data_IF_520691446088
#
_entry.id   IF_520691446088
#
_cell.length_a   1.000
_cell.length_b   1.000
_cell.length_c   1.000
_cell.angle_alpha   90.00
_cell.angle_beta   90.00
_cell.angle_gamma   90.00
#
_symmetry.space_group_name_H-M   'P 1'
#
loop_
_entity.id
_entity.type
_entity.pdbx_description
1 polymer ?
#
# COMPACT_ATOMS: atom_id res chain seq x y z
N UNK A 1 -3.53 22.90 6.01
CA UNK A 1 -2.83 21.71 7.44
C UNK A 1 -3.56 20.32 6.93
N UNK A 2 -2.76 19.74 6.36
CA UNK A 2 -2.79 18.34 6.17
C UNK A 2 -3.54 17.36 7.67
N UNK A 3 -4.33 17.01 7.70
CA UNK A 3 -5.11 16.23 8.18
C UNK A 3 -5.64 14.87 7.71
N UNK A 4 -5.31 13.77 8.57
CA UNK A 4 -6.23 12.41 7.83
C UNK A 4 -7.93 12.47 8.26
N UNK A 5 -8.06 11.70 6.85
CA UNK A 5 -8.90 12.08 6.28
C UNK A 5 -10.48 11.20 7.23
N UNK A 6 -9.66 10.38 7.51
CA UNK A 6 -10.45 9.28 8.66
C UNK A 6 -10.47 10.01 10.20
N UNK A 7 -9.57 9.99 10.63
CA UNK A 7 -9.93 10.94 12.19
C UNK A 7 -9.45 11.78 12.42
N UNK A 8 -9.09 12.85 11.86
CA UNK A 8 -9.02 14.38 11.92
C UNK A 8 -7.28 14.77 12.27
N UNK A 9 -6.89 13.49 12.67
CA UNK A 9 -5.57 13.38 13.44
C UNK A 9 -4.39 14.74 12.45
N UNK A 10 -3.32 15.12 13.18
CA UNK A 10 -2.68 16.04 12.02
C UNK A 10 -0.74 15.72 12.19
N UNK A 11 -0.58 14.77 12.68
CA UNK A 11 0.43 13.86 13.27
C UNK A 11 0.75 12.62 12.15
N UNK A 12 1.88 12.67 11.28
CA UNK A 12 2.23 11.76 10.18
C UNK A 12 3.94 11.06 10.84
N UNK A 13 3.57 10.33 10.44
CA UNK A 13 5.35 9.67 10.13
C UNK A 13 5.10 9.08 8.66
N UNK A 14 6.59 8.75 8.30
CA UNK A 14 6.99 7.98 7.23
C UNK A 14 7.42 6.90 7.15
N UNK A 15 7.08 6.04 6.70
CA UNK A 15 7.46 4.35 7.03
C UNK A 15 7.37 3.52 5.30
N UNK A 16 8.05 2.80 5.28
CA UNK A 16 7.81 1.87 4.26
C UNK A 16 6.62 0.95 4.74
N UNK A 17 5.76 0.97 3.74
CA UNK A 17 4.46 -0.27 4.04
C UNK A 17 4.61 -1.61 3.53
N UNK A 18 3.79 -2.17 3.86
CA UNK A 18 3.17 -3.56 2.28
C UNK A 18 2.01 -3.65 1.94
N UNK A 19 1.71 -3.61 1.10
CA UNK A 19 -0.34 -3.87 0.97
C UNK A 19 -0.28 -5.13 -0.08
N UNK A 20 -1.46 -5.87 0.17
CA UNK A 20 -1.58 -6.55 -0.70
C UNK A 20 -3.07 -6.31 -1.34
N UNK A 21 -2.75 -5.92 -3.09
CA UNK A 21 -3.57 -5.83 -3.75
C UNK A 21 -4.64 -6.93 -4.46
N UNK A 22 -5.98 -6.79 -4.90
CA UNK A 22 -6.71 -7.66 -5.09
C UNK A 22 -7.27 -6.76 -6.54
N UNK A 23 -5.98 -7.53 -8.05
CA UNK A 23 -6.41 -7.45 -8.88
C UNK A 23 -6.65 -8.84 -10.16
N UNK A 24 -7.02 -8.41 -10.96
CA UNK A 24 -7.51 -9.06 -12.26
C UNK A 24 -7.66 -11.26 -11.21
N UNK A 25 -8.43 -10.96 -10.10
CA UNK A 25 -8.89 -12.11 -9.06
C UNK A 25 -7.27 -12.93 -9.11
N UNK A 26 -6.34 -11.84 -8.57
CA UNK A 26 -5.07 -12.50 -8.02
C UNK A 26 -4.77 -11.50 -7.35
N UNK A 27 -3.87 -11.91 -5.89
CA UNK A 27 -3.42 -11.50 -4.83
C UNK A 27 -2.24 -10.87 -5.29
N UNK A 28 -1.96 -9.91 -5.43
CA UNK A 28 -0.51 -9.44 -5.76
C UNK A 28 0.24 -8.36 -4.37
N UNK A 29 1.03 -8.78 -3.66
CA UNK A 29 1.95 -8.30 -3.08
C UNK A 29 3.17 -7.14 -3.32
N UNK A 30 2.70 -5.92 -2.58
CA UNK A 30 3.78 -5.05 -3.04
C UNK A 30 4.25 -4.21 -1.77
N UNK A 31 5.61 -4.52 -1.37
CA UNK A 31 6.41 -4.33 -0.45
C UNK A 31 7.22 -2.74 -0.80
N UNK A 32 7.68 -2.11 0.90
CA UNK A 32 8.41 -1.23 0.57
C UNK A 32 7.85 -0.14 -0.26
N UNK A 33 6.69 0.23 0.18
CA UNK A 33 5.79 1.41 -0.71
C UNK A 33 5.76 2.38 0.40
N UNK A 34 6.76 3.57 -0.11
CA UNK A 34 6.73 5.10 0.83
C UNK A 34 5.39 5.42 1.03
N UNK A 35 5.02 5.85 2.43
CA UNK A 35 3.39 6.12 2.98
C UNK A 35 4.01 7.04 4.08
N UNK A 36 2.89 7.99 4.10
CA UNK A 36 2.11 9.19 5.10
C UNK A 36 1.51 8.14 5.85
N UNK A 37 2.30 7.99 7.45
CA UNK A 37 0.94 6.80 8.51
C UNK A 37 0.62 8.05 9.01
N UNK A 38 -0.79 7.89 9.72
CA UNK A 38 -1.34 8.64 10.49
C UNK A 38 -0.99 8.06 12.01
N UNK A 39 -0.38 9.30 12.74
CA UNK A 39 0.17 8.76 14.67
C UNK A 39 -1.02 7.92 15.19
N UNK A 40 -2.12 8.69 14.86
CA UNK A 40 -3.82 8.14 15.73
C UNK A 40 -3.93 7.21 15.37
N UNK A 41 -4.27 7.06 14.04
CA UNK A 41 -5.14 5.71 13.23
C UNK A 41 -4.50 4.77 12.38
N UNK A 42 -3.18 5.43 12.26
CA UNK A 42 -2.53 3.96 11.83
C UNK A 42 -3.32 4.12 10.00
N UNK A 43 -3.79 4.90 9.26
CA UNK A 43 -4.20 5.69 8.19
C UNK A 43 -2.92 5.55 7.32
N UNK A 44 -2.92 5.09 6.36
CA UNK A 44 -1.95 4.93 5.53
C UNK A 44 -2.13 5.90 4.40
N UNK A 45 -1.52 6.87 3.68
CA UNK A 45 -1.43 8.04 2.52
C UNK A 45 -0.97 7.87 1.65
N UNK A 46 -0.82 7.63 0.75
CA UNK A 46 -0.09 7.87 -0.64
C UNK A 46 0.42 8.82 -1.54
N UNK A 47 1.45 9.45 -1.77
CA UNK A 47 1.58 10.31 -2.90
C UNK A 47 1.07 9.75 -4.55
N UNK A 48 0.73 10.78 -4.98
CA UNK A 48 0.50 10.68 -6.58
C UNK A 48 1.38 10.13 -7.37
N UNK A 49 2.89 9.75 -6.82
CA UNK A 49 3.80 9.76 -7.40
C UNK A 49 3.93 7.73 -7.29
N UNK A 50 3.62 7.89 -6.29
CA UNK A 50 3.59 6.49 -5.39
C UNK A 50 2.09 5.97 -5.83
N UNK A 51 1.01 6.27 -5.96
CA UNK A 51 -0.19 5.96 -5.89
C UNK A 51 -0.21 5.18 -7.62
N UNK A 52 0.57 6.37 -8.50
CA UNK A 52 0.79 5.84 -9.69
C UNK A 52 1.99 4.76 -10.22
N UNK A 53 2.83 4.54 -9.61
CA UNK A 53 3.96 3.69 -9.35
C UNK A 53 3.10 2.26 -9.09
N UNK A 54 2.74 2.13 -8.08
CA UNK A 54 1.39 0.87 -7.95
C UNK A 54 0.58 0.91 -8.77
N UNK A 55 0.06 1.44 -9.48
CA UNK A 55 -1.14 1.33 -10.65
C UNK A 55 -0.07 0.72 -11.91
N UNK A 56 0.89 0.92 -12.57
CA UNK A 56 2.09 1.14 -13.46
C UNK A 56 2.24 -0.37 -13.22
N UNK A 57 2.92 -0.77 -11.70
CA UNK A 57 3.44 -2.16 -11.56
C UNK A 57 2.28 -3.63 -10.89
N UNK A 58 0.75 -2.97 -11.02
CA UNK A 58 -0.57 -3.74 -10.76
C UNK A 58 -1.07 -4.12 -12.21
N UNK A 59 -0.70 -3.48 -13.12
CA UNK A 59 -1.17 -3.70 -14.92
C UNK A 59 0.02 -3.97 -15.71
N UNK A 60 0.96 -4.24 -14.94
CA UNK A 60 2.01 -5.29 -15.67
C UNK A 60 3.26 -4.42 -16.51
N UNK A 61 3.09 -2.78 -16.16
CA UNK A 61 4.29 -2.56 -17.06
C UNK A 61 5.77 -2.55 -16.17
N UNK A 62 5.54 -3.35 -14.84
CA UNK A 62 7.06 -3.68 -14.22
C UNK A 62 7.42 -5.40 -14.27
N UNK A 63 8.13 -5.92 -14.60
CA UNK A 63 8.58 -7.28 -14.54
C UNK A 63 8.55 -7.74 -12.90
N UNK A 64 7.59 -8.66 -12.58
CA UNK A 64 8.13 -8.77 -10.87
C UNK A 64 8.84 -9.83 -10.95
N UNK A 65 9.44 -9.42 -10.18
CA UNK A 65 10.34 -10.17 -9.72
C UNK A 65 9.99 -11.78 -9.35
N UNK A 66 10.37 -12.46 -9.81
CA UNK A 66 9.89 -14.22 -9.65
C UNK A 66 10.31 -14.33 -8.15
N UNK A 67 9.20 -13.63 -7.40
CA UNK A 67 8.83 -14.11 -5.85
C UNK A 67 7.65 -14.33 -5.68
N UNK A 68 7.30 -15.84 -5.31
CA UNK A 68 6.20 -16.12 -5.07
C UNK A 68 6.26 -16.30 -3.26
N UNK A 69 5.27 -15.82 -2.61
CA UNK A 69 5.34 -15.79 -1.34
C UNK A 69 3.79 -16.46 -1.10
N UNK A 70 4.46 -17.87 0.12
CA UNK A 70 3.03 -18.40 0.65
C UNK A 70 2.11 -17.86 1.44
N UNK A 71 0.91 -17.78 1.54
CA UNK A 71 0.05 -16.91 2.07
C UNK A 71 -1.36 -17.47 2.58
N UNK A 72 -0.81 -18.16 3.67
CA UNK A 72 -2.26 -18.44 4.30
C UNK A 72 -3.38 -17.64 4.56
N UNK A 73 -4.44 -18.23 3.81
CA UNK A 73 -5.78 -16.99 3.87
C UNK A 73 -7.23 -18.00 4.66
N UNK A 74 -7.10 -17.30 6.05
CA UNK A 74 -8.56 -17.67 6.76
C UNK A 74 -9.80 -17.47 6.96
N UNK A 75 -10.60 -18.24 6.14
CA UNK A 75 -11.83 -17.38 6.01
C UNK A 75 -13.02 -18.07 7.22
N UNK A 76 -13.56 -17.13 7.81
CA UNK A 76 -13.85 -17.27 8.75
C UNK A 76 -15.90 -16.76 8.52
#
# INVERSE_FOLDING_TARGET
MFSCEICGGVEFHHEKVEEVFHVDMRYILVEHIPASVCVRCGEKTFDAETAEGIRRYLHGEGKPQRRSVEMEVFAY
#
